data_IF_815863762161
#
_entry.id   IF_815863762161
#
_cell.length_a   1.000
_cell.length_b   1.000
_cell.length_c   1.000
_cell.angle_alpha   90.00
_cell.angle_beta   90.00
_cell.angle_gamma   90.00
#
_symmetry.space_group_name_H-M   'P 1'
#
loop_
_entity.id
_entity.type
_entity.pdbx_description
1 polymer ?
#
# COMPACT_ATOMS: atom_id res chain seq x y z
N UNK A 1 -20.92 2.63 -1.92
CA UNK A 1 -19.85 2.07 -2.87
C UNK A 1 -18.27 3.19 -2.54
N UNK A 2 -17.12 2.83 -2.50
CA UNK A 2 -16.27 3.46 -2.45
C UNK A 2 -15.77 3.84 -4.12
N UNK A 3 -15.39 5.37 -4.13
CA UNK A 3 -14.99 5.84 -5.60
C UNK A 3 -13.56 5.13 -6.09
N UNK A 4 -13.06 5.37 -6.98
CA UNK A 4 -11.90 5.17 -7.53
C UNK A 4 -11.07 5.85 -6.87
N UNK A 5 -10.89 6.75 -6.02
CA UNK A 5 -9.96 7.55 -6.01
C UNK A 5 -9.82 7.19 -4.54
N UNK A 6 -11.07 7.11 -3.51
CA UNK A 6 -11.04 6.30 -2.03
C UNK A 6 -10.53 4.99 -2.40
N UNK A 7 -10.62 4.07 -2.73
CA UNK A 7 -9.30 2.79 -3.30
C UNK A 7 -8.28 2.62 -3.42
N UNK A 8 -7.79 3.81 -4.12
CA UNK A 8 -6.88 4.13 -4.93
C UNK A 8 -6.12 4.19 -3.29
N UNK A 9 -6.43 6.24 -2.73
CA UNK A 9 -5.77 6.42 -1.44
C UNK A 9 -6.06 5.05 -0.43
N UNK A 10 -6.90 3.77 -0.27
CA UNK A 10 -6.62 3.22 1.02
C UNK A 10 -5.64 2.49 0.53
N UNK A 11 -5.21 1.85 -0.73
CA UNK A 11 -4.07 1.16 -1.01
C UNK A 11 -2.77 1.58 -0.77
N UNK A 12 -2.37 2.79 -0.90
CA UNK A 12 -1.41 3.82 -0.96
C UNK A 12 -1.07 3.79 0.31
N UNK A 13 -2.38 4.59 1.57
CA UNK A 13 -1.57 4.64 2.61
C UNK A 13 -1.84 2.84 3.66
N UNK A 14 -2.87 2.30 2.89
CA UNK A 14 -2.17 0.59 3.53
C UNK A 14 -0.52 0.63 3.70
N UNK A 15 -0.14 0.45 2.25
CA UNK A 15 1.17 0.46 1.84
C UNK A 15 2.13 1.18 2.61
N UNK A 16 2.42 2.73 2.63
CA UNK A 16 2.89 3.44 3.32
C UNK A 16 2.85 3.15 5.37
N UNK A 17 1.53 2.11 5.60
CA UNK A 17 1.71 2.37 6.73
C UNK A 17 2.56 0.78 6.95
N UNK A 18 2.12 0.02 6.43
CA UNK A 18 2.60 -1.46 6.15
C UNK A 18 4.55 -1.03 6.48
N UNK A 19 4.95 0.09 5.33
CA UNK A 19 6.37 0.54 5.25
C UNK A 19 6.83 0.74 6.69
N UNK A 20 5.90 1.66 7.68
CA UNK A 20 6.38 2.39 8.44
C UNK A 20 6.67 1.10 9.58
N UNK A 21 5.38 -0.29 9.46
CA UNK A 21 5.48 -1.68 10.38
C UNK A 21 6.39 -2.30 10.60
N UNK A 22 7.04 -2.14 9.05
CA UNK A 22 7.94 -3.01 8.24
C UNK A 22 9.49 -2.65 8.79
N UNK A 23 10.17 -1.29 9.33
CA UNK A 23 10.87 -0.75 9.74
C UNK A 23 11.58 -0.74 11.15
N UNK A 24 12.89 -1.08 11.04
CA UNK A 24 13.43 -1.44 12.32
C UNK A 24 13.45 -0.33 13.11
N UNK A 25 12.22 -0.27 14.27
CA UNK A 25 12.47 0.12 15.33
C UNK A 25 11.88 -0.08 16.54
N UNK A 26 13.37 0.16 17.32
CA UNK A 26 13.61 -1.15 18.56
C UNK A 26 13.09 -1.79 18.94
N UNK A 27 12.96 -3.00 19.44
CA UNK A 27 13.18 -3.79 21.13
C UNK A 27 12.57 -5.09 20.68
N UNK A 28 12.64 -5.97 21.06
CA UNK A 28 12.48 -7.85 20.59
C UNK A 28 11.21 -7.95 20.87
N UNK A 29 10.44 -6.77 21.09
CA UNK A 29 8.64 -7.86 21.31
C UNK A 29 7.74 -7.02 19.77
N UNK A 30 8.62 -6.68 18.58
CA UNK A 30 7.96 -6.34 17.71
C UNK A 30 8.41 -7.07 16.33
N UNK A 31 9.17 -8.18 16.28
CA UNK A 31 9.45 -8.75 15.44
C UNK A 31 8.45 -9.43 14.36
N UNK A 32 7.52 -10.15 15.02
CA UNK A 32 6.32 -10.77 14.43
C UNK A 32 5.62 -9.81 13.67
N UNK A 33 5.27 -8.81 13.99
CA UNK A 33 4.53 -7.22 13.83
C UNK A 33 5.81 -6.62 12.41
N UNK A 34 6.95 -6.79 12.67
CA UNK A 34 7.69 -6.13 11.40
C UNK A 34 7.98 -7.49 10.09
N UNK A 35 7.77 -8.74 10.58
CA UNK A 35 7.65 -9.57 9.62
C UNK A 35 6.41 -10.01 8.92
N UNK A 36 5.61 -9.86 9.32
CA UNK A 36 4.25 -9.66 8.83
C UNK A 36 4.00 -8.59 7.97
N UNK A 37 4.28 -7.45 8.49
CA UNK A 37 4.48 -6.46 7.42
C UNK A 37 5.29 -6.17 6.10
N UNK A 38 6.47 -6.97 6.18
CA UNK A 38 7.25 -7.54 5.35
C UNK A 38 6.36 -8.40 4.23
N UNK A 39 6.21 -9.45 4.48
CA UNK A 39 5.30 -10.31 3.97
C UNK A 39 3.68 -9.89 3.45
N UNK A 40 3.44 -8.56 3.71
CA UNK A 40 2.34 -7.85 3.11
C UNK A 40 2.85 -6.94 2.26
N UNK A 41 3.84 -6.56 2.73
CA UNK A 41 4.10 -5.64 1.41
C UNK A 41 4.48 -5.81 -0.01
N UNK A 42 5.23 -7.34 -0.50
CA UNK A 42 5.32 -7.99 -1.61
C UNK A 42 4.44 -7.91 -2.11
N UNK A 43 3.03 -7.56 -1.37
CA UNK A 43 1.55 -8.11 -2.17
C UNK A 43 0.78 -6.50 -2.63
N UNK A 44 1.60 -5.62 -1.93
CA UNK A 44 0.95 -4.64 -2.27
C UNK A 44 1.66 -3.45 -3.70
N UNK A 45 0.80 -3.14 -4.23
CA UNK A 45 1.28 -2.39 -5.93
C UNK A 45 1.96 -0.84 -5.40
N UNK A 46 3.25 -0.51 -6.13
CA UNK A 46 3.89 0.30 -6.48
C UNK A 46 2.79 1.53 -6.82
N UNK A 47 3.36 2.63 -6.95
CA UNK A 47 2.71 3.85 -7.32
C UNK A 47 2.35 3.35 -8.60
N UNK A 48 3.68 3.15 -9.58
CA UNK A 48 3.81 3.17 -10.73
C UNK A 48 2.83 1.85 -11.19
N UNK A 49 2.20 0.88 -10.86
CA UNK A 49 1.73 -0.60 -11.02
C UNK A 49 0.14 0.34 -10.80
N UNK A 50 -0.28 1.12 -9.87
CA UNK A 50 -1.47 1.67 -9.54
C UNK A 50 -1.47 2.54 -10.80
N UNK A 51 -0.68 3.63 -11.27
CA UNK A 51 -0.58 4.86 -11.86
C UNK A 51 -1.06 4.13 -14.02
N UNK A 52 -0.37 2.58 -14.16
CA UNK A 52 -0.62 1.67 -15.20
C UNK A 52 -2.22 0.83 -15.06
N UNK A 53 -2.56 0.48 -14.10
CA UNK A 53 -3.21 -0.06 -13.82
C UNK A 53 -5.03 1.13 -13.86
N UNK A 54 -4.41 2.22 -13.59
CA UNK A 54 -5.91 3.60 -13.67
C UNK A 54 -5.95 3.46 -14.91
N UNK A 55 -4.97 3.56 -15.80
CA UNK A 55 -5.00 3.99 -17.54
C UNK A 55 -5.49 2.80 -17.87
N UNK A 56 -5.39 1.41 -17.70
CA UNK A 56 -6.31 0.73 -18.16
C UNK A 56 -7.53 0.29 -17.89
N UNK A 57 -8.08 0.87 -16.34
CA UNK A 57 -9.11 0.57 -15.99
C UNK A 57 -9.42 1.93 -14.85
N UNK A 58 -9.77 2.76 -15.35
CA UNK A 58 -10.16 4.44 -14.06
C UNK A 58 -11.22 4.42 -13.23
N UNK A 59 -12.30 3.35 -14.09
CA UNK A 59 -13.43 3.10 -12.78
C UNK A 59 -13.08 2.29 -11.65
N UNK A 60 -11.87 1.57 -12.25
CA UNK A 60 -11.34 1.02 -10.56
C UNK A 60 -10.19 2.00 -9.99
N UNK A 61 -9.78 2.01 -10.69
CA UNK A 61 -8.46 2.98 -9.89
C UNK A 61 -8.16 4.18 -10.50
N UNK A 62 -8.36 5.02 -9.32
CA UNK A 62 -7.44 6.71 -9.95
C UNK A 62 -6.27 6.61 -10.11
N UNK A 63 -5.85 7.54 -10.86
CA UNK A 63 -4.36 7.83 -11.00
C UNK A 63 -4.23 8.52 -9.75
N UNK A 64 -2.60 7.93 -9.00
CA UNK A 64 -2.06 8.26 -7.75
C UNK A 64 -1.97 9.78 -7.58
N UNK A 65 -2.19 10.68 -6.68
CA UNK A 65 -1.95 12.13 -6.30
C UNK A 65 -0.32 12.19 -6.16
N UNK A 66 0.56 12.57 -6.30
CA UNK A 66 1.30 13.08 -5.49
C UNK A 66 1.69 14.06 -4.22
#
# INVERSE_FOLDING_TARGET
MTTAYERTKAVIETRKLLQLLGSRTSTATRDAIQDAALLLLRHYPLDVDLEISAAALPEIWATPQR
#
